data_IF_409875606820
#
_entry.id   IF_409875606820
#
_cell.length_a   1.000
_cell.length_b   1.000
_cell.length_c   1.000
_cell.angle_alpha   90.00
_cell.angle_beta   90.00
_cell.angle_gamma   90.00
#
_symmetry.space_group_name_H-M   'P 1'
#
loop_
_entity.id
_entity.type
_entity.pdbx_description
1 polymer ?
#
# COMPACT_ATOMS: atom_id res chain seq x y z
N UNK A 1 7.75 44.21 2.82
CA UNK A 1 7.77 42.97 2.65
C UNK A 1 7.21 42.27 3.49
N UNK A 2 5.84 41.58 2.75
CA UNK A 2 4.73 40.65 3.06
C UNK A 2 5.34 39.29 3.27
N UNK A 3 5.02 39.03 4.76
CA UNK A 3 5.02 37.35 5.31
C UNK A 3 4.46 36.29 4.38
N UNK A 4 3.76 36.93 3.31
CA UNK A 4 3.14 35.79 1.91
C UNK A 4 4.54 34.69 1.27
N UNK A 5 5.43 35.61 1.14
CA UNK A 5 6.53 35.31 0.00
C UNK A 5 7.34 33.83 0.84
N UNK A 6 7.61 33.77 1.85
CA UNK A 6 8.08 32.19 2.45
C UNK A 6 7.43 31.40 2.25
N UNK A 7 6.33 31.15 2.14
CA UNK A 7 5.57 29.75 2.52
C UNK A 7 5.36 28.95 0.90
N UNK A 8 5.60 29.70 -0.02
CA UNK A 8 5.44 29.43 -2.07
C UNK A 8 7.10 28.83 -2.62
N UNK A 9 7.71 29.11 -1.57
CA UNK A 9 9.36 28.73 -2.09
C UNK A 9 9.60 27.10 -1.78
N UNK A 10 9.09 26.09 -0.77
CA UNK A 10 9.40 25.24 -0.23
C UNK A 10 8.55 24.43 -1.16
N UNK A 11 7.29 24.08 -2.24
CA UNK A 11 6.76 23.60 -2.81
C UNK A 11 7.55 23.66 -4.13
N UNK A 12 8.41 24.34 -4.78
CA UNK A 12 8.78 23.74 -6.14
C UNK A 12 9.92 23.50 -6.26
N UNK A 13 10.37 22.80 -4.96
CA UNK A 13 11.48 21.85 -5.32
C UNK A 13 11.44 20.22 -5.91
N UNK A 14 10.37 19.87 -5.16
CA UNK A 14 9.92 18.26 -5.57
C UNK A 14 9.06 18.06 -6.96
N UNK A 15 9.33 16.83 -8.02
CA UNK A 15 8.84 16.39 -8.84
C UNK A 15 7.49 15.53 -8.46
N UNK A 16 7.03 15.77 -7.02
CA UNK A 16 5.70 15.42 -6.42
C UNK A 16 4.29 15.84 -7.07
N UNK A 17 3.56 14.63 -6.78
CA UNK A 17 2.05 15.40 -7.19
C UNK A 17 0.97 15.45 -6.05
N UNK A 18 0.57 16.17 -5.50
CA UNK A 18 0.49 16.29 -3.84
C UNK A 18 -1.40 15.46 -4.07
N UNK A 19 -2.14 15.54 -4.91
CA UNK A 19 -3.27 14.51 -4.84
C UNK A 19 -2.81 12.95 -4.32
N UNK A 20 -1.67 12.52 -5.53
CA UNK A 20 -1.42 11.02 -5.49
C UNK A 20 -0.57 10.72 -3.90
N UNK A 21 -0.26 11.98 -3.40
CA UNK A 21 0.15 11.39 -2.29
C UNK A 21 -0.24 11.61 -0.90
N UNK A 22 -1.52 12.58 -1.50
CA UNK A 22 -2.97 12.45 -0.43
C UNK A 22 -3.57 11.59 -0.53
N UNK A 23 -3.76 10.83 -1.17
CA UNK A 23 -4.89 9.19 -1.69
C UNK A 23 -3.57 8.32 -1.07
N UNK A 24 -2.18 8.43 -1.25
CA UNK A 24 -1.42 7.41 -0.44
C UNK A 24 -1.92 7.43 1.08
N UNK A 25 -2.16 9.00 1.34
CA UNK A 25 -2.00 8.95 2.91
C UNK A 25 -3.34 8.15 3.75
N UNK A 26 -4.13 8.70 2.66
CA UNK A 26 -5.77 7.65 3.19
C UNK A 26 -5.49 6.25 3.18
N UNK A 27 -4.68 5.63 2.05
CA UNK A 27 -5.10 4.68 1.74
C UNK A 27 -3.98 4.07 3.21
N UNK A 28 -2.65 4.36 3.69
CA UNK A 28 -2.01 4.10 4.46
C UNK A 28 -2.95 4.21 6.28
N UNK A 29 -3.03 5.43 5.94
CA UNK A 29 -4.23 5.83 7.68
C UNK A 29 -5.14 4.82 7.46
N UNK A 30 -6.17 4.46 6.75
CA UNK A 30 -6.92 3.27 6.81
C UNK A 30 -6.77 2.07 7.00
N UNK A 31 -5.15 1.42 6.31
CA UNK A 31 -4.89 0.39 6.62
C UNK A 31 -3.87 0.36 8.35
N UNK A 32 -3.53 1.60 8.81
CA UNK A 32 -3.30 1.42 10.24
C UNK A 32 -4.66 1.50 11.12
N UNK A 33 -5.69 1.99 10.70
CA UNK A 33 -7.21 2.06 11.78
C UNK A 33 -7.25 -0.20 11.53
N UNK A 34 -7.57 -0.40 9.99
CA UNK A 34 -7.41 -1.78 10.33
C UNK A 34 -6.82 -2.80 11.26
N UNK A 35 -5.22 -2.61 11.59
CA UNK A 35 -4.26 -3.16 11.91
C UNK A 35 -4.46 -2.44 13.08
N UNK A 36 -5.10 -1.45 14.39
CA UNK A 36 -5.19 -1.31 15.34
C UNK A 36 -6.62 -2.35 15.43
N UNK A 37 -7.31 -2.52 14.96
CA UNK A 37 -8.10 -3.72 15.23
C UNK A 37 -9.67 -3.28 15.20
N UNK A 38 -9.92 -2.63 14.00
CA UNK A 38 -11.12 -2.04 13.36
C UNK A 38 -12.06 -3.55 12.62
N UNK A 39 -12.65 -3.92 13.17
CA UNK A 39 -13.51 -5.20 12.97
C UNK A 39 -15.24 -4.83 12.85
N UNK A 40 -15.58 -4.34 11.73
CA UNK A 40 -16.58 -4.28 10.96
C UNK A 40 -16.99 -4.11 9.63
N UNK A 41 -17.66 -3.99 8.85
CA UNK A 41 -17.80 -3.90 7.73
C UNK A 41 -17.35 -2.97 7.07
N UNK A 42 -16.74 -2.02 7.54
CA UNK A 42 -15.64 -1.04 6.69
C UNK A 42 -14.29 -1.75 6.55
N UNK A 43 -13.96 -2.69 7.09
CA UNK A 43 -12.92 -3.55 7.05
C UNK A 43 -12.84 -4.30 5.78
N UNK A 44 -13.95 -4.85 5.18
CA UNK A 44 -14.18 -5.01 3.93
C UNK A 44 -13.85 -4.04 2.84
N UNK A 45 -14.55 -3.14 3.04
CA UNK A 45 -14.00 -2.01 1.61
C UNK A 45 -12.96 -1.93 2.11
N UNK A 46 -12.38 -1.37 3.28
CA UNK A 46 -11.12 -1.02 3.09
C UNK A 46 -9.88 -1.66 2.47
N UNK A 47 -10.07 -3.12 3.09
CA UNK A 47 -9.27 -4.15 2.74
C UNK A 47 -9.45 -4.48 0.82
N UNK A 48 -10.41 -3.71 0.00
CA UNK A 48 -10.62 -4.25 -1.18
C UNK A 48 -9.76 -3.41 -1.81
N UNK A 49 -9.16 -1.99 -1.58
CA UNK A 49 -8.09 -1.59 -2.14
C UNK A 49 -7.30 -0.55 -1.79
N UNK A 50 -6.92 -0.82 -0.42
CA UNK A 50 -6.11 0.09 0.04
C UNK A 50 -4.16 -0.55 -0.25
N UNK A 51 -4.22 -1.76 -0.42
CA UNK A 51 -2.64 -2.03 -1.04
C UNK A 51 -3.08 -2.14 -2.24
N UNK A 52 -4.24 -2.97 -3.11
CA UNK A 52 -4.43 -2.47 -4.81
C UNK A 52 -4.03 -0.98 -4.68
N UNK A 53 -4.42 -0.38 -4.31
CA UNK A 53 -4.37 1.40 -4.54
C UNK A 53 -2.76 1.66 -5.00
N UNK A 54 -1.53 1.16 -4.29
CA UNK A 54 0.02 1.34 -4.52
C UNK A 54 0.21 0.80 -5.73
N UNK A 55 -0.01 -0.20 -6.55
CA UNK A 55 -0.06 -0.83 -7.37
C UNK A 55 -0.51 0.19 -8.49
N UNK A 56 -1.92 0.08 -8.29
CA UNK A 56 -2.65 0.63 -9.41
C UNK A 56 -1.74 2.50 -9.60
N UNK A 57 -1.56 2.96 -8.27
CA UNK A 57 -0.48 4.50 -8.51
C UNK A 57 0.25 4.47 -9.15
N UNK A 58 1.09 3.18 -9.04
CA UNK A 58 2.64 2.70 -10.00
C UNK A 58 2.32 2.55 -11.23
N UNK A 59 1.94 1.98 -11.43
CA UNK A 59 0.86 2.06 -12.76
C UNK A 59 1.11 3.34 -13.94
N UNK A 60 -0.02 4.02 -13.31
CA UNK A 60 -0.46 5.68 -13.65
C UNK A 60 0.69 6.23 -13.47
N UNK A 61 1.42 6.45 -12.93
CA UNK A 61 2.80 6.84 -12.95
C UNK A 61 3.81 6.40 -13.57
N UNK A 62 4.16 5.16 -13.57
CA UNK A 62 4.79 5.23 -14.59
C UNK A 62 4.73 4.95 -16.36
N UNK A 63 3.37 4.98 -16.65
CA UNK A 63 3.01 4.68 -18.11
C UNK A 63 3.60 3.82 -18.41
N UNK A 64 4.17 3.99 -19.97
CA UNK A 64 4.36 3.54 -21.18
C UNK A 64 6.33 3.46 -21.09
N UNK A 65 7.01 4.36 -20.58
CA UNK A 65 8.18 4.29 -20.40
C UNK A 65 8.86 2.83 -19.95
N UNK A 66 10.28 2.10 -20.05
CA UNK A 66 10.70 1.17 -19.93
C UNK A 66 12.29 2.41 -19.40
N UNK A 67 12.84 1.48 -18.34
CA UNK A 67 14.69 1.67 -18.18
C UNK A 67 15.09 1.08 -17.87
N UNK A 68 16.46 1.08 -18.18
CA UNK A 68 17.37 0.02 -18.31
C UNK A 68 17.31 -0.72 -17.40
N UNK A 69 17.21 -1.81 -17.24
CA UNK A 69 16.46 -2.98 -16.23
C UNK A 69 17.70 -3.15 -14.74
N UNK A 70 19.07 -3.04 -15.27
CA UNK A 70 20.10 -3.13 -14.65
C UNK A 70 20.21 -2.08 -13.31
N UNK A 71 19.83 -0.52 -14.18
CA UNK A 71 19.83 0.73 -13.29
C UNK A 71 18.43 0.51 -12.21
N UNK A 72 17.50 0.17 -13.11
CA UNK A 72 16.11 -0.10 -12.56
C UNK A 72 16.07 -1.31 -11.07
N UNK A 73 16.52 -2.14 -11.24
CA UNK A 73 16.86 -2.96 -10.15
C UNK A 73 17.76 -2.25 -9.03
N UNK A 74 18.43 -2.29 -9.51
CA UNK A 74 19.14 -1.43 -8.76
C UNK A 74 18.82 -0.47 -7.34
N UNK A 75 18.56 0.54 -7.81
CA UNK A 75 17.22 1.72 -7.98
C UNK A 75 16.09 0.79 -6.79
N UNK A 76 15.42 0.16 -7.43
CA UNK A 76 14.18 -0.37 -6.84
C UNK A 76 14.72 -1.17 -6.19
N UNK A 77 15.53 -1.85 -5.52
CA UNK A 77 16.37 -2.30 -4.23
C UNK A 77 16.64 -1.51 -3.08
N UNK A 78 17.02 -0.83 -3.69
CA UNK A 78 17.51 0.19 -2.68
C UNK A 78 15.91 1.14 -2.15
N UNK A 79 15.19 1.30 -2.86
CA UNK A 79 14.30 2.10 -2.64
C UNK A 79 13.17 0.73 -1.25
N UNK A 80 13.32 -0.09 -1.86
CA UNK A 80 12.21 -1.41 -0.98
C UNK A 80 13.07 -2.10 -0.62
N UNK A 81 13.91 -3.12 -1.16
CA UNK A 81 14.68 -4.39 -0.29
C UNK A 81 15.34 -3.96 0.93
N UNK A 82 16.11 -2.64 0.33
CA UNK A 82 17.12 -2.41 1.56
C UNK A 82 15.99 -1.81 2.83
N UNK A 83 15.14 -1.04 3.16
CA UNK A 83 14.02 -0.79 3.53
C UNK A 83 13.73 -1.97 4.17
N UNK A 84 13.34 -3.27 3.75
CA UNK A 84 12.79 -4.63 3.95
C UNK A 84 13.84 -5.13 4.83
N UNK A 85 14.70 -5.35 4.43
CA UNK A 85 15.73 -6.31 5.25
C UNK A 85 15.73 -5.47 6.57
N UNK A 86 16.43 -4.08 6.36
CA UNK A 86 16.65 -3.74 7.57
C UNK A 86 15.34 -3.15 8.59
N UNK A 87 14.20 -2.88 8.21
CA UNK A 87 13.33 -2.73 9.29
C UNK A 87 12.93 -4.70 10.11
N UNK A 88 12.84 -5.34 9.03
CA UNK A 88 12.95 -6.51 9.93
C UNK A 88 13.84 -6.93 10.27
N UNK A 89 15.44 -6.93 10.29
CA UNK A 89 16.42 -7.10 11.65
C UNK A 89 16.02 -6.16 12.77
N UNK A 90 15.58 -4.89 12.53
CA UNK A 90 15.56 -3.81 13.49
C UNK A 90 13.92 -4.79 14.48
N UNK A 91 13.14 -5.20 13.71
CA UNK A 91 11.84 -5.41 14.80
C UNK A 91 11.88 -6.95 14.89
N UNK A 92 13.07 -7.42 14.11
CA UNK A 92 12.99 -9.22 14.90
C UNK A 92 14.37 -8.82 16.43
N UNK A 93 15.08 -7.68 16.80
CA UNK A 93 15.84 -7.20 17.90
C UNK A 93 14.44 -7.16 19.30
N UNK A 94 13.69 -7.09 18.91
CA UNK A 94 12.54 -5.93 20.07
C UNK A 94 11.46 -7.57 20.40
N UNK A 95 11.85 -8.92 19.42
CA UNK A 95 10.93 -9.70 19.84
C UNK A 95 12.10 -10.98 20.19
N UNK A 96 11.06 -11.66 21.46
CA UNK A 96 11.62 -12.88 22.52
C UNK A 96 11.48 -14.45 21.69
N UNK A 97 10.78 -14.57 20.05
CA UNK A 97 11.21 -15.31 19.47
C UNK A 97 12.29 -15.58 18.65
N UNK A 98 12.52 -16.83 18.52
CA UNK A 98 13.30 -17.73 17.58
C UNK A 98 13.64 -16.63 16.21
N UNK A 99 14.95 -16.19 16.16
CA UNK A 99 15.22 -15.16 14.50
C UNK A 99 14.73 -16.54 13.32
N UNK A 100 13.72 -15.72 12.39
CA UNK A 100 13.63 -16.67 11.13
C UNK A 100 14.03 -15.60 10.38
N UNK A 101 15.57 -16.52 10.32
CA UNK A 101 16.01 -15.99 8.60
C UNK A 101 15.46 -16.23 7.70
N UNK A 102 14.77 -17.22 7.66
CA UNK A 102 14.55 -18.12 6.35
C UNK A 102 12.98 -17.14 5.89
N UNK A 103 12.39 -17.15 6.99
CA UNK A 103 10.85 -15.85 6.91
C UNK A 103 11.20 -14.83 5.86
N UNK A 104 12.00 -14.49 6.79
CA UNK A 104 12.91 -12.72 6.19
C UNK A 104 13.35 -12.53 4.64
N UNK A 105 13.98 -14.15 4.56
CA UNK A 105 14.54 -14.02 3.12
C UNK A 105 13.69 -14.53 2.10
N UNK A 106 12.40 -15.63 2.49
CA UNK A 106 11.72 -16.00 2.11
C UNK A 106 10.57 -14.75 1.54
N UNK A 107 10.68 -13.61 2.19
CA UNK A 107 9.50 -12.59 2.21
C UNK A 107 8.07 -12.54 1.79
N UNK A 108 7.08 -14.00 1.87
CA UNK A 108 5.84 -13.68 2.17
C UNK A 108 5.45 -13.63 2.85
N UNK A 109 3.75 -13.34 3.27
CA UNK A 109 3.24 -12.78 4.16
C UNK A 109 3.00 -14.05 5.41
N UNK A 110 2.68 -15.27 4.91
CA UNK A 110 2.89 -16.34 5.20
C UNK A 110 4.44 -16.90 6.06
N UNK A 111 5.26 -16.77 5.72
CA UNK A 111 6.92 -16.49 6.07
C UNK A 111 7.20 -15.73 7.19
N UNK A 112 6.99 -14.17 7.32
CA UNK A 112 6.99 -13.22 8.02
C UNK A 112 5.80 -13.67 9.64
N UNK A 113 4.72 -14.49 9.71
CA UNK A 113 4.14 -14.51 10.78
C UNK A 113 4.43 -14.71 11.90
N UNK A 114 5.43 -14.53 12.06
CA UNK A 114 6.24 -14.76 13.43
C UNK A 114 5.56 -13.78 14.47
N UNK A 115 5.78 -12.71 14.07
CA UNK A 115 4.82 -11.64 14.74
C UNK A 115 4.17 -10.78 14.15
N UNK A 116 3.20 -9.84 14.79
CA UNK A 116 2.18 -8.65 13.93
C UNK A 116 3.08 -8.03 13.42
N UNK A 117 3.93 -7.36 13.97
CA UNK A 117 4.89 -6.68 13.54
C UNK A 117 5.71 -6.51 12.14
N UNK A 118 6.30 -7.51 11.93
CA UNK A 118 6.72 -8.35 10.57
C UNK A 118 5.87 -8.39 9.24
N UNK A 119 4.55 -9.23 9.38
CA UNK A 119 3.23 -9.27 8.62
C UNK A 119 3.34 -8.02 7.65
N UNK A 120 2.95 -6.91 8.11
CA UNK A 120 2.90 -6.06 6.82
C UNK A 120 4.27 -5.39 5.83
N UNK A 121 5.18 -6.26 6.27
CA UNK A 121 6.85 -5.57 5.63
C UNK A 121 6.69 -6.96 3.99
N UNK A 122 5.52 -7.80 3.90
CA UNK A 122 5.65 -8.74 2.90
C UNK A 122 5.15 -8.09 1.67
N UNK A 123 4.80 -6.51 1.60
CA UNK A 123 4.38 -5.51 0.48
C UNK A 123 5.23 -5.44 -0.09
N UNK A 124 6.39 -4.88 0.61
CA UNK A 124 7.84 -4.34 0.09
C UNK A 124 8.68 -5.41 -1.38
N UNK A 125 8.92 -6.80 -0.76
CA UNK A 125 9.29 -7.39 -1.84
C UNK A 125 8.12 -7.72 -2.54
N UNK A 126 6.69 -8.15 -2.29
CA UNK A 126 6.21 -8.40 -3.15
C UNK A 126 5.98 -6.87 -4.27
N UNK A 127 5.78 -5.78 -4.00
CA UNK A 127 6.00 -4.39 -4.84
C UNK A 127 7.30 -4.36 -5.40
N UNK A 128 8.46 -4.99 -5.26
CA UNK A 128 9.88 -4.61 -5.81
C UNK A 128 9.39 -5.97 -7.23
N UNK A 129 9.21 -6.99 -6.65
CA UNK A 129 8.60 -8.23 -8.06
C UNK A 129 7.85 -7.49 -9.29
N UNK A 130 6.98 -6.75 -9.01
CA UNK A 130 5.59 -6.48 -9.84
C UNK A 130 6.45 -5.17 -10.36
N UNK A 131 7.00 -4.13 -9.96
CA UNK A 131 7.46 -2.73 -10.35
C UNK A 131 9.00 -3.66 -11.19
N UNK A 132 9.40 -4.70 -11.23
CA UNK A 132 10.54 -4.71 -11.88
C UNK A 132 10.26 -5.86 -13.22
N UNK A 133 8.93 -6.49 -12.86
CA UNK A 133 8.25 -7.35 -13.95
C UNK A 133 7.63 -6.62 -14.98
N UNK A 134 6.41 -5.32 -14.65
CA UNK A 134 5.62 -4.67 -15.37
C UNK A 134 7.62 -3.43 -16.10
N UNK A 135 8.29 -3.28 -15.33
CA UNK A 135 9.23 -2.60 -16.26
C UNK A 135 9.82 -3.87 -17.51
N UNK A 136 10.10 -5.30 -17.31
CA UNK A 136 10.14 -5.82 -18.42
C UNK A 136 9.19 -5.91 -19.24
N UNK A 137 8.04 -6.17 -19.01
CA UNK A 137 7.00 -6.04 -19.96
C UNK A 137 6.71 -4.26 -20.89
N UNK A 138 7.44 -3.98 -20.06
CA UNK A 138 7.31 -2.64 -20.90
C UNK A 138 8.29 -2.20 -22.33
N UNK A 139 9.26 -3.26 -22.32
CA UNK A 139 9.99 -3.56 -23.86
C UNK A 139 9.15 -4.27 -24.44
N UNK A 140 8.31 -4.85 -24.47
CA UNK A 140 7.46 -5.26 -25.25
C UNK A 140 6.99 -4.00 -26.18
N UNK A 141 7.07 -3.62 -27.56
CA UNK A 141 6.46 -2.44 -28.11
C UNK A 141 5.02 -3.01 -28.63
N UNK A 142 4.28 -4.45 -29.06
CA UNK A 142 3.31 -4.50 -29.54
C UNK A 142 2.52 -4.75 -29.04
N UNK A 143 1.53 -3.62 -29.10
CA UNK A 143 0.52 -3.63 -27.68
C UNK A 143 -0.32 -4.55 -27.42
N UNK A 144 -0.69 -5.68 -28.78
CA UNK A 144 -1.43 -6.74 -28.30
C UNK A 144 -1.04 -7.80 -27.74
N UNK A 145 0.73 -8.01 -28.06
CA UNK A 145 1.17 -9.48 -27.20
C UNK A 145 1.49 -8.65 -25.94
N UNK A 146 1.61 -7.57 -25.29
CA UNK A 146 1.64 -6.74 -24.28
C UNK A 146 0.49 -7.01 -23.24
N UNK A 147 -0.52 -7.02 -24.24
CA UNK A 147 -2.25 -7.30 -23.55
C UNK A 147 -1.91 -8.59 -23.21
N UNK A 148 -1.72 -9.26 -24.13
CA UNK A 148 -1.96 -11.05 -23.66
C UNK A 148 -0.54 -11.24 -22.40
N UNK A 149 0.36 -10.86 -22.58
CA UNK A 149 1.41 -11.22 -21.32
C UNK A 149 0.95 -10.56 -19.89
N UNK A 150 0.09 -9.59 -19.91
CA UNK A 150 -0.57 -8.95 -19.22
C UNK A 150 -1.63 -10.05 -18.46
N UNK A 151 -2.85 -10.14 -19.21
CA UNK A 151 -3.67 -11.26 -18.88
C UNK A 151 -3.05 -12.36 -18.65
N UNK A 152 -2.36 -13.30 -19.17
CA UNK A 152 -1.96 -14.17 -18.81
C UNK A 152 -1.23 -13.95 -17.49
N UNK A 153 -0.25 -13.63 -17.47
CA UNK A 153 0.33 -13.21 -16.29
C UNK A 153 -0.77 -12.84 -14.89
N UNK A 154 -1.64 -11.99 -14.95
CA UNK A 154 -2.50 -11.83 -14.10
C UNK A 154 -3.47 -12.88 -13.61
N UNK A 155 -3.51 -13.45 -14.95
CA UNK A 155 -4.63 -14.78 -14.67
C UNK A 155 -3.78 -15.72 -14.22
N UNK A 156 -2.54 -16.14 -14.15
CA UNK A 156 -1.89 -17.01 -13.39
C UNK A 156 -1.51 -16.92 -12.26
N UNK A 157 -1.61 -15.51 -11.77
CA UNK A 157 -1.13 -15.02 -10.32
C UNK A 157 -2.42 -15.28 -9.26
N UNK A 158 -4.15 -15.04 -10.32
CA UNK A 158 -4.92 -15.51 -9.21
C UNK A 158 -4.99 -16.77 -9.19
N UNK A 159 -5.31 -17.80 -10.14
CA UNK A 159 -5.04 -18.92 -10.62
C UNK A 159 -3.87 -19.45 -9.26
N UNK A 160 -2.93 -19.08 -9.45
CA UNK A 160 -2.07 -19.28 -8.25
C UNK A 160 -2.49 -19.36 -7.07
N UNK A 161 -3.00 -18.13 -6.36
CA UNK A 161 -3.39 -18.23 -5.00
C UNK A 161 -4.87 -18.49 -4.89
N UNK A 162 -5.67 -18.70 -5.32
CA UNK A 162 -6.74 -19.70 -5.21
C UNK A 162 -6.67 -20.85 -5.10
N UNK A 163 -6.11 -22.07 -6.03
CA UNK A 163 -6.34 -22.84 -6.46
C UNK A 163 -5.01 -23.67 -5.72
N UNK A 164 -3.88 -23.05 -5.66
CA UNK A 164 -2.52 -23.61 -5.13
C UNK A 164 -1.80 -22.97 -3.88
N UNK A 165 -2.73 -22.58 -2.92
CA UNK A 165 -1.98 -21.83 -1.92
C UNK A 165 -1.07 -23.01 -1.54
N UNK A 166 0.35 -22.65 -0.53
CA UNK A 166 1.43 -22.65 0.01
C UNK A 166 1.55 -22.10 1.59
N UNK A 167 1.73 -23.05 2.13
CA UNK A 167 1.93 -22.92 3.47
C UNK A 167 2.24 -21.83 4.13
N UNK A 168 3.73 -21.81 3.31
CA UNK A 168 4.78 -21.13 3.53
C UNK A 168 4.43 -19.55 3.01
N UNK A 169 3.61 -19.70 1.66
CA UNK A 169 3.28 -18.52 0.53
C UNK A 169 4.37 -18.98 -0.10
N UNK A 170 3.87 -18.13 -1.80
CA UNK A 170 5.41 -17.88 -2.17
C UNK A 170 6.61 -16.67 -2.13
N UNK A 171 7.28 -16.73 -2.91
CA UNK A 171 8.96 -16.43 -2.22
C UNK A 171 8.31 -14.97 -2.94
N UNK A 172 8.80 -13.92 -2.31
CA UNK A 172 8.55 -12.18 -2.48
C UNK A 172 6.78 -12.42 -2.79
N UNK A 173 6.23 -13.47 -2.14
CA UNK A 173 4.60 -13.52 -2.76
C UNK A 173 4.47 -13.10 -4.00
N UNK A 174 5.17 -14.25 -4.64
CA UNK A 174 5.51 -13.88 -6.23
C UNK A 174 3.81 -13.90 -6.96
N UNK A 175 3.27 -15.18 -6.79
CA UNK A 175 1.37 -15.11 -6.99
C UNK A 175 0.79 -13.70 -6.56
N UNK A 176 1.46 -13.00 -5.59
CA UNK A 176 0.26 -12.01 -5.52
C UNK A 176 1.38 -10.87 -6.59
N UNK A 177 2.44 -10.75 -6.98
CA UNK A 177 3.21 -10.06 -7.51
C UNK A 177 2.53 -9.69 -9.21
N UNK A 178 2.43 -11.58 -9.22
CA UNK A 178 1.68 -11.13 -10.95
C UNK A 178 0.23 -10.15 -10.86
N UNK A 179 -0.84 -10.54 -9.92
CA UNK A 179 -1.66 -9.48 -9.34
C UNK A 179 -1.67 -8.69 -9.24
N UNK A 180 -0.28 -7.95 -8.53
CA UNK A 180 0.34 -6.68 -8.43
C UNK A 180 0.61 -5.86 -10.18
N UNK A 181 1.23 -6.56 -11.03
CA UNK A 181 1.43 -6.22 -12.70
C UNK A 181 0.25 -6.12 -13.13
N UNK A 182 -1.46 -6.56 -12.90
CA UNK A 182 -2.73 -6.22 -13.61
C UNK A 182 -2.62 -5.60 -12.96
N UNK A 183 -2.93 -4.97 -11.97
CA UNK A 183 -3.19 -3.58 -10.96
C UNK A 183 -2.81 -2.56 -11.88
N UNK A 184 -1.57 -2.90 -11.88
CA UNK A 184 -0.50 -1.66 -12.32
C UNK A 184 -1.25 -1.35 -13.76
N UNK A 185 -1.75 -2.34 -14.71
CA UNK A 185 -2.25 -2.18 -16.19
C UNK A 185 -3.16 -1.32 -16.26
N UNK A 186 -4.12 -1.74 -15.33
CA UNK A 186 -5.35 -0.96 -15.06
C UNK A 186 -4.93 0.65 -14.45
N UNK A 187 -4.42 0.73 -13.66
CA UNK A 187 -3.99 1.77 -12.98
C UNK A 187 -3.78 2.64 -14.08
N UNK A 188 -2.75 2.18 -15.26
CA UNK A 188 -2.26 3.16 -16.12
C UNK A 188 -3.64 3.26 -17.44
N UNK A 189 -4.40 2.83 -17.49
CA UNK A 189 -5.47 2.69 -18.36
C UNK A 189 -6.59 3.46 -17.67
N UNK A 190 -6.64 3.17 -16.10
CA UNK A 190 -8.20 3.95 -15.32
C UNK A 190 -7.36 5.24 -15.45
N UNK A 191 -6.30 5.56 -14.61
CA UNK A 191 -5.91 7.06 -14.96
C UNK A 191 -5.77 7.24 -15.47
N UNK A 192 -5.55 7.25 -17.32
CA UNK A 192 -5.64 8.54 -18.20
C UNK A 192 -6.98 8.53 -18.96
N UNK A 193 -7.78 7.66 -18.39
CA UNK A 193 -9.48 7.96 -19.05
C UNK A 193 -10.03 9.10 -18.12
N UNK A 194 -9.67 8.56 -16.87
CA UNK A 194 -10.67 8.85 -16.15
C UNK A 194 -10.42 10.09 -14.75
N UNK A 195 -8.68 10.48 -15.34
CA UNK A 195 -8.24 11.49 -13.98
C UNK A 195 -8.86 13.15 -13.73
N UNK A 196 -8.89 13.27 -15.17
CA UNK A 196 -9.75 14.61 -15.13
C UNK A 196 -11.35 14.63 -15.41
N UNK A 197 -11.76 13.37 -14.85
CA UNK A 197 -13.42 13.29 -15.51
C UNK A 197 -13.93 13.24 -13.87
N UNK A 198 -13.83 13.84 -12.42
CA UNK A 198 -14.33 13.75 -11.49
C UNK A 198 -15.92 13.21 -11.66
N UNK A 199 -17.00 14.16 -12.11
CA UNK A 199 -17.83 13.51 -11.93
C UNK A 199 -18.01 11.65 -12.44
N UNK A 200 -17.36 11.23 -13.20
CA UNK A 200 -17.12 9.82 -13.82
C UNK A 200 -16.28 9.29 -12.29
N UNK A 201 -15.61 9.77 -12.10
CA UNK A 201 -14.56 9.28 -11.26
C UNK A 201 -15.74 8.95 -9.83
N UNK A 202 -15.94 10.10 -9.29
CA UNK A 202 -17.47 9.85 -8.43
C UNK A 202 -18.51 8.66 -8.43
N UNK A 203 -19.15 8.37 -9.64
CA UNK A 203 -19.87 7.52 -9.90
C UNK A 203 -18.76 6.08 -9.45
N UNK A 204 -17.58 6.14 -10.31
CA UNK A 204 -16.94 4.47 -10.03
C UNK A 204 -16.25 4.47 -8.52
N UNK A 205 -16.34 5.85 -7.71
CA UNK A 205 -15.98 5.37 -6.11
C UNK A 205 -17.12 4.95 -5.35
N UNK A 206 -18.43 5.79 -6.06
CA UNK A 206 -19.57 4.76 -5.58
C UNK A 206 -20.04 3.76 -5.44
N UNK A 207 -19.93 3.14 -7.06
CA UNK A 207 -20.44 1.77 -7.77
C UNK A 207 -18.82 0.76 -7.18
N UNK A 208 -17.87 1.31 -7.14
CA UNK A 208 -16.19 0.37 -6.20
C UNK A 208 -17.09 0.05 -5.17
N UNK A 209 -17.61 1.30 -4.36
CA UNK A 209 -18.05 0.89 -3.06
C UNK A 209 -18.84 -0.32 -2.68
N UNK A 210 -20.18 0.05 -3.57
CA UNK A 210 -21.01 -1.03 -3.32
C UNK A 210 -20.64 -2.45 -3.62
N UNK A 211 -20.04 -2.02 -4.96
CA UNK A 211 -19.83 -3.66 -5.38
C UNK A 211 -18.26 -4.59 -4.38
N UNK A 212 -17.77 -3.65 -3.29
CA UNK A 212 -16.90 -4.11 -2.69
C UNK A 212 -17.43 -5.08 -1.37
N UNK A 213 -18.90 -4.49 -1.19
CA UNK A 213 -20.02 -5.36 -0.04
C UNK A 213 -20.20 -6.74 -0.80
N UNK A 214 -20.22 -6.59 -1.79
CA UNK A 214 -20.88 -7.88 -2.75
C UNK A 214 -19.63 -9.07 -2.50
N UNK A 215 -18.05 -8.60 -3.15
CA UNK A 215 -17.03 -9.16 -3.04
C UNK A 215 -16.81 -9.50 -1.70
N UNK A 216 -17.34 -11.18 -1.10
CA UNK A 216 -16.87 -11.82 0.01
C UNK A 216 -16.19 -13.24 -0.68
N UNK A 217 -14.82 -12.99 0.04
CA UNK A 217 -14.45 -14.62 0.28
C UNK A 217 -15.05 -15.83 0.43
N UNK A 218 -15.22 -16.58 0.08
CA UNK A 218 -15.71 -18.13 0.32
C UNK A 218 -15.60 -18.86 1.53
N UNK A 219 -14.27 -18.81 1.71
CA UNK A 219 -13.49 -19.19 2.57
C UNK A 219 -12.39 -18.76 3.52
N UNK A 220 -12.65 -17.83 4.64
CA UNK A 220 -11.70 -17.40 5.50
C UNK A 220 -12.19 -18.14 6.98
N UNK A 221 -10.81 -18.35 7.59
CA UNK A 221 -11.30 -19.03 8.89
C UNK A 221 -10.84 -17.79 10.06
N UNK A 222 -11.38 -16.64 9.55
CA UNK A 222 -11.08 -15.18 10.04
C UNK A 222 -13.14 -15.38 10.93
N UNK A 223 -13.24 -14.47 12.02
CA UNK A 223 -14.60 -14.37 12.59
C UNK A 223 -15.21 -13.22 11.87
N UNK A 224 -14.41 -12.63 11.06
CA UNK A 224 -14.90 -11.41 10.12
C UNK A 224 -14.60 -11.90 8.52
N UNK A 225 -14.72 -12.73 7.39
CA UNK A 225 -14.08 -12.56 6.28
C UNK A 225 -13.93 -11.41 5.94
N UNK A 226 -12.83 -11.16 5.26
CA UNK A 226 -12.82 -10.14 4.43
C UNK A 226 -11.70 -10.23 3.33
N UNK A 227 -11.94 -9.35 2.40
CA UNK A 227 -10.67 -9.44 1.23
C UNK A 227 -9.59 -9.21 1.72
N UNK A 228 -8.53 -10.35 1.13
CA UNK A 228 -6.81 -10.14 1.89
C UNK A 228 -6.31 -10.22 0.39
N UNK A 229 -5.55 -9.53 0.45
CA UNK A 229 -4.55 -9.29 -1.19
C UNK A 229 -3.05 -10.61 -0.15
N UNK A 230 -3.21 -10.17 0.72
CA UNK A 230 -1.52 -10.58 1.39
C UNK A 230 -1.82 -12.34 1.12
N UNK A 231 -2.79 -12.51 0.91
CA UNK A 231 -3.24 -14.40 1.46
C UNK A 231 -3.76 -14.82 0.22
N UNK A 232 -3.94 -13.80 -1.03
CA UNK A 232 -4.66 -14.48 -1.87
C UNK A 232 -5.76 -14.41 -1.90
N UNK A 233 -6.86 -14.28 -0.64
CA UNK A 233 -8.33 -13.76 -0.30
C UNK A 233 -8.96 -13.10 -1.52
N UNK A 234 -9.12 -13.54 -2.69
CA UNK A 234 -9.77 -11.92 -3.55
C UNK A 234 -11.22 -12.33 -3.50
N UNK A 235 -12.03 -13.24 -2.98
CA UNK A 235 -13.24 -13.59 -3.49
C UNK A 235 -13.66 -13.88 -4.92
N UNK A 236 -14.52 -12.85 -5.60
CA UNK A 236 -14.47 -13.16 -6.90
C UNK A 236 -13.24 -12.65 -7.57
N UNK A 237 -12.05 -12.90 -8.07
CA UNK A 237 -10.71 -11.98 -8.79
C UNK A 237 -11.23 -11.04 -9.91
N UNK A 238 -12.20 -11.31 -10.72
CA UNK A 238 -12.65 -10.29 -11.43
C UNK A 238 -13.30 -9.00 -10.76
N UNK A 239 -13.95 -9.44 -9.57
CA UNK A 239 -15.16 -8.24 -9.30
C UNK A 239 -13.73 -7.19 -8.13
N UNK A 240 -12.84 -8.15 -7.56
CA UNK A 240 -11.92 -7.45 -7.06
C UNK A 240 -11.01 -6.40 -7.66
N UNK A 241 -10.64 -6.83 -8.85
CA UNK A 241 -9.68 -6.21 -9.81
C UNK A 241 -10.51 -4.95 -10.04
N UNK A 242 -11.94 -4.94 -10.25
CA UNK A 242 -13.16 -3.75 -10.92
C UNK A 242 -13.42 -3.01 -9.26
N UNK A 243 -13.38 -3.30 -8.65
CA UNK A 243 -13.47 -2.86 -7.11
C UNK A 243 -12.40 -2.07 -7.04
N UNK A 244 -11.14 -3.06 -7.03
CA UNK A 244 -9.90 -1.99 -6.51
C UNK A 244 -9.18 -0.88 -7.54
N UNK A 245 -9.40 -1.01 -8.63
CA UNK A 245 -9.43 -0.27 -9.79
C UNK A 245 -10.15 0.97 -9.44
N UNK A 246 -11.82 0.63 -9.45
CA UNK A 246 -12.58 1.97 -9.70
C UNK A 246 -12.47 2.91 -7.81
N UNK A 247 -12.26 2.33 -7.05
CA UNK A 247 -12.18 3.18 -5.75
C UNK A 247 -11.16 3.43 -6.14
N UNK A 248 -9.88 3.31 -5.96
CA UNK A 248 -8.48 3.69 -6.66
C UNK A 248 -8.87 4.88 -7.58
N UNK A 249 -9.28 4.67 -8.90
CA UNK A 249 -9.61 6.05 -9.88
C UNK A 249 -10.09 7.11 -9.26
N UNK A 250 -11.09 6.54 -8.51
CA UNK A 250 -11.82 7.48 -7.88
C UNK A 250 -11.49 8.70 -7.62
N UNK A 251 -10.67 7.72 -6.37
CA UNK A 251 -9.74 8.97 -5.38
C UNK A 251 -9.43 9.44 -5.86
N UNK A 252 -8.32 9.47 -6.86
CA UNK A 252 -7.34 9.71 -7.38
C UNK A 252 -7.92 11.09 -8.73
N UNK A 253 -9.16 10.61 -9.01
CA UNK A 253 -9.91 11.97 -9.96
C UNK A 253 -10.58 13.08 -9.01
N UNK A 254 -11.05 12.63 -7.62
CA UNK A 254 -11.10 13.52 -6.82
C UNK A 254 -10.60 14.05 -6.19
N UNK A 255 -9.40 13.69 -5.78
CA UNK A 255 -8.50 13.99 -4.80
C UNK A 255 -7.92 15.62 -5.68
N UNK A 256 -7.43 14.95 -6.98
CA UNK A 256 -6.86 15.84 -7.67
C UNK A 256 -7.74 17.10 -8.03
N UNK A 257 -8.84 17.25 -7.85
CA UNK A 257 -9.97 17.94 -8.05
C UNK A 257 -9.81 19.26 -6.41
N UNK A 258 -10.18 18.37 -5.67
CA UNK A 258 -9.90 18.90 -4.28
C UNK A 258 -9.02 19.51 -3.99
N UNK A 259 -7.78 18.90 -4.57
CA UNK A 259 -6.65 19.82 -4.13
C UNK A 259 -6.22 20.88 -4.81
N UNK A 260 -6.94 21.31 -5.94
CA UNK A 260 -6.40 22.35 -7.18
C UNK A 260 -7.51 22.93 -6.56
N UNK A 261 -9.01 22.98 -5.73
CA UNK A 261 -9.62 24.10 -5.21
C UNK A 261 -9.73 24.39 -4.04
N UNK A 262 -8.93 23.57 -2.95
CA UNK A 262 -8.87 23.96 -1.94
C UNK A 262 -7.57 24.71 -1.28
N UNK A 263 -7.55 25.91 -0.94
CA UNK A 263 -6.56 26.93 -0.27
C UNK A 263 -6.53 26.72 1.04
N UNK A 264 -6.93 25.38 1.54
CA UNK A 264 -6.89 25.41 3.05
C UNK A 264 -5.82 24.17 3.03
N UNK A 265 -4.76 24.18 2.83
CA UNK A 265 -3.60 22.87 2.71
C UNK A 265 -3.84 22.58 4.11
N UNK A 266 -3.95 23.38 5.02
CA UNK A 266 -3.46 22.56 6.70
C UNK A 266 -4.64 21.71 6.82
N UNK A 267 -5.66 21.58 6.44
CA UNK A 267 -6.08 20.02 6.71
C UNK A 267 -5.84 18.87 6.40
N UNK A 268 -5.11 18.81 5.59
CA UNK A 268 -5.17 17.62 4.40
C UNK A 268 -3.50 17.79 4.61
N UNK A 269 -2.52 18.19 5.28
CA UNK A 269 -1.39 18.23 5.31
C UNK A 269 -0.96 16.79 6.24
N UNK A 270 -1.30 16.47 7.54
CA UNK A 270 -1.05 15.38 7.45
C UNK A 270 -1.59 13.69 6.37
N UNK A 271 -2.46 13.71 5.76
CA UNK A 271 -2.80 12.84 4.99
C UNK A 271 -0.79 13.57 3.79
N UNK A 272 -0.87 14.33 3.42
CA UNK A 272 -0.23 14.45 2.63
C UNK A 272 1.60 13.79 3.18
N UNK A 273 1.67 14.21 4.36
CA UNK A 273 2.74 14.05 5.12
C UNK A 273 2.91 12.28 5.09
N UNK A 274 1.99 11.63 5.43
CA UNK A 274 1.67 10.27 5.81
C UNK A 274 1.94 9.44 4.38
N UNK A 275 1.27 9.95 3.42
CA UNK A 275 1.48 9.60 1.93
C UNK A 275 2.79 9.76 0.97
N UNK A 276 3.90 10.82 1.55
CA UNK A 276 4.96 10.82 1.47
C UNK A 276 6.05 10.32 2.07
N UNK A 277 5.60 9.72 3.17
CA UNK A 277 5.91 8.70 4.15
C UNK A 277 5.99 7.40 4.35
N UNK A 278 5.00 7.24 2.98
CA UNK A 278 4.31 5.99 3.48
C UNK A 278 5.27 4.18 3.51
N UNK A 279 6.10 4.73 3.00
CA UNK A 279 7.10 3.33 3.39
C UNK A 279 7.32 3.34 4.66
N UNK A 280 8.05 4.60 5.26
CA UNK A 280 8.61 4.65 6.75
C UNK A 280 7.28 4.10 7.35
N UNK A 281 6.17 4.41 7.45
CA UNK A 281 4.70 4.32 7.79
C UNK A 281 4.64 2.94 7.92
N UNK A 282 4.27 2.70 6.73
CA UNK A 282 4.21 1.13 6.66
C UNK A 282 5.09 -0.26 7.23
N UNK A 283 6.78 0.65 7.54
CA UNK A 283 7.50 -0.10 8.21
C UNK A 283 7.28 -0.25 9.71
N UNK A 284 6.95 1.24 10.21
CA UNK A 284 7.10 1.36 11.92
C UNK A 284 5.87 0.94 12.45
N UNK A 285 4.29 1.12 12.02
CA UNK A 285 3.38 0.98 12.30
C UNK A 285 2.78 0.07 13.37
N UNK A 286 3.22 -0.72 13.18
CA UNK A 286 2.80 -2.72 13.80
C UNK A 286 3.96 -2.42 15.26
N UNK A 287 5.07 -2.18 15.30
CA UNK A 287 5.25 -1.63 16.56
C UNK A 287 4.81 -0.36 17.15
N UNK A 288 4.19 0.60 16.71
CA UNK A 288 3.46 1.29 17.86
C UNK A 288 2.46 1.36 17.75
N UNK A 289 1.31 0.30 17.19
CA UNK A 289 0.17 -0.04 17.45
C UNK A 289 0.50 -1.13 19.00
N UNK A 290 1.37 -2.07 18.64
CA UNK A 290 1.81 -2.94 19.48
C UNK A 290 2.01 -2.64 21.08
N UNK A 291 2.86 -1.33 20.92
CA UNK A 291 2.96 -0.57 22.18
C UNK A 291 1.40 0.57 22.90
N UNK A 292 1.44 1.13 21.96
CA UNK A 292 -0.30 1.71 22.41
C UNK A 292 -1.02 1.09 22.55
N UNK A 293 -1.12 -0.67 21.87
CA UNK A 293 -2.23 -1.31 22.37
C UNK A 293 -2.26 -2.36 23.50
N UNK A 294 -0.94 -2.32 24.21
CA UNK A 294 -0.43 -2.94 25.37
C UNK A 294 -0.43 -1.78 26.75
N UNK A 295 -0.36 -0.37 26.28
CA UNK A 295 -0.73 1.13 27.63
C UNK A 295 -2.45 0.63 27.84
N UNK A 296 -3.19 0.41 26.25
CA UNK A 296 -4.60 0.70 27.06
C UNK A 296 -5.11 -0.80 27.15
N UNK A 297 -4.48 -1.84 27.40
CA UNK A 297 -4.81 -2.99 27.73
C UNK A 297 -4.36 -2.61 29.36
N UNK A 298 -2.98 -2.38 29.46
CA UNK A 298 -2.57 -2.08 30.97
C UNK A 298 -3.96 -1.24 31.72
N UNK A 299 -4.10 -0.14 31.46
CA UNK A 299 -5.23 0.39 32.05
C UNK A 299 -6.30 -0.31 31.54
N UNK A 300 -6.87 -1.32 31.31
CA UNK A 300 -8.21 -1.96 31.65
C UNK A 300 -9.41 -1.72 30.52
N UNK A 301 -8.55 -0.30 29.31
CA UNK A 301 -9.67 -0.33 28.26
C UNK A 301 -10.13 -1.27 27.34
N UNK A 302 -10.92 -1.46 27.13
CA UNK A 302 -11.56 -2.27 26.20
C UNK A 302 -11.10 -2.21 24.44
N UNK A 303 -9.93 -2.40 24.02
CA UNK A 303 -9.59 -2.54 22.75
C UNK A 303 -10.40 -2.13 21.55
N UNK A 304 -11.85 -3.48 22.13
CA UNK A 304 -12.89 -3.59 20.73
C UNK A 304 -13.28 -2.51 20.16
N UNK A 305 -13.64 -0.81 21.52
CA UNK A 305 -13.96 0.02 21.15
C UNK A 305 -14.06 0.91 19.92
N UNK A 306 -14.96 0.96 18.95
CA UNK A 306 -14.31 1.63 17.54
C UNK A 306 -13.24 2.89 17.91
N UNK A 307 -13.92 3.85 19.15
CA UNK A 307 -13.39 5.06 19.51
C UNK A 307 -11.89 4.60 20.33
N UNK A 308 -11.77 3.53 20.68
CA UNK A 308 -10.42 3.58 21.13
C UNK A 308 -9.37 2.89 20.07
N UNK A 309 -9.89 1.98 19.29
CA UNK A 309 -9.32 1.67 18.06
C UNK A 309 -8.49 3.03 17.02
N UNK A 310 -9.66 4.45 17.03
CA UNK A 310 -9.02 5.36 16.52
C UNK A 310 -8.36 6.17 17.17
N UNK A 311 -8.32 5.98 18.58
CA UNK A 311 -7.04 6.51 19.18
C UNK A 311 -5.99 5.80 19.27
N UNK A 312 -5.55 4.64 19.30
CA UNK A 312 -4.96 3.68 18.94
C UNK A 312 -4.26 3.81 17.76
N UNK A 313 -4.93 4.29 16.60
CA UNK A 313 -4.50 4.27 15.56
C UNK A 313 -3.96 5.88 15.22
N UNK A 314 -4.64 7.36 15.71
CA UNK A 314 -3.98 8.49 15.78
C UNK A 314 -3.04 8.51 16.53
N UNK A 315 -2.70 7.98 17.92
CA UNK A 315 -1.30 8.13 18.61
C UNK A 315 -0.35 7.43 17.88
N UNK A 316 -0.60 6.19 17.73
CA UNK A 316 0.13 5.50 16.43
C UNK A 316 0.83 6.16 15.26
N UNK A 317 0.45 6.71 14.90
CA UNK A 317 0.99 7.52 13.43
C UNK A 317 1.53 8.98 13.85
N UNK A 318 0.83 9.43 15.35
CA UNK A 318 1.72 10.46 15.79
C UNK A 318 3.33 10.27 15.93
N UNK A 319 3.15 9.29 16.75
CA UNK A 319 4.42 8.33 17.11
C UNK A 319 5.24 7.94 15.63
N UNK A 320 5.09 7.50 14.94
CA UNK A 320 5.57 7.46 13.59
C UNK A 320 5.89 8.36 12.72
N UNK A 321 5.23 9.87 13.41
CA UNK A 321 6.03 11.50 12.26
C UNK A 321 7.93 11.70 13.12
N UNK A 322 7.99 11.70 14.94
CA UNK A 322 9.32 12.06 14.95
C UNK A 322 10.32 10.77 14.40
N UNK A 323 9.85 8.98 14.56
CA UNK A 323 10.89 8.49 14.38
C UNK A 323 10.90 8.51 12.81
N UNK A 324 9.91 8.87 12.12
CA UNK A 324 10.38 8.96 10.66
C UNK A 324 11.14 10.31 10.48
N UNK A 325 10.76 11.24 11.31
CA UNK A 325 12.20 12.33 11.16
C UNK A 325 13.60 11.99 11.51
N UNK A 326 13.62 11.12 12.59
CA UNK A 326 14.89 10.38 12.61
C UNK A 326 15.73 10.28 11.94
N UNK A 327 14.68 8.89 11.69
CA UNK A 327 15.41 7.98 10.44
C UNK A 327 16.01 8.92 8.91
N UNK A 328 14.71 10.25 8.69
CA UNK A 328 15.57 10.63 7.91
C UNK A 328 16.73 11.65 7.88
N UNK A 329 16.91 12.06 9.17
CA UNK A 329 17.93 12.78 9.24
C UNK A 329 19.19 12.01 9.30
N UNK A 330 19.17 10.72 9.59
CA UNK A 330 20.27 10.53 10.57
C UNK A 330 20.79 8.75 9.53
N UNK A 331 19.63 8.59 9.48
CA UNK A 331 19.98 7.19 7.71
C UNK A 331 19.23 7.48 7.06
N UNK A 332 18.77 8.53 6.49
CA UNK A 332 18.05 8.84 4.97
C UNK A 332 18.29 7.34 3.97
N UNK A 333 19.42 6.92 3.95
CA UNK A 333 19.53 5.33 3.09
C UNK A 333 18.69 4.22 3.35
N UNK A 334 18.34 4.30 5.05
CA UNK A 334 16.86 3.03 5.23
C UNK A 334 15.77 3.29 4.66
N UNK A 335 15.68 4.21 3.99
CA UNK A 335 14.58 4.27 3.28
C UNK A 335 14.54 5.08 1.90
N UNK A 336 15.45 4.20 1.85
CA UNK A 336 16.34 4.53 -0.04
C UNK A 336 16.33 5.91 -0.74
N UNK A 337 16.35 6.93 0.63
CA UNK A 337 16.74 8.56 0.12
C UNK A 337 18.14 8.71 0.03
N UNK A 338 18.63 8.99 -0.82
CA UNK A 338 20.18 9.97 -1.01
C UNK A 338 19.78 11.14 -0.04
N UNK A 339 21.08 11.83 0.60
CA UNK A 339 21.25 12.78 1.13
C UNK A 339 21.04 14.00 0.46
#
# INVERSE_FOLDING_TARGET
MRKEDVYTCTICQSNRIPYIDFVKGVAIFLMVLCHAGLQNSFTQWIYSFHMPLFFIVSGFLVGNSYKPIISYIRRKSKQLLIPYFLFALILCFGHDSYFDWVGIVYGSRNSLNASFSFTPLWFLPCFYLSTIINNVINFVTKKWIKLVILVTIGSFGLIMSVNYPISLGYPFSLNISFVGVALMFLGKVGGKLFIDKPLCGGGMLIIGTILSFLNLPQSLTFDNPHIEMSVGAFGNPLLFLIVSTSITVGLLSISKRLIKFNSNIRLINPMLWIGENSISVLCIHGFFIAIVSKLFFVMNVPLTHTVVVLAITIISLLLCYPATKVILSYMPNLLGKDR
#
